data_IF_344906878174
#
_entry.id   IF_344906878174
#
_cell.length_a   1.000
_cell.length_b   1.000
_cell.length_c   1.000
_cell.angle_alpha   90.00
_cell.angle_beta   90.00
_cell.angle_gamma   90.00
#
_symmetry.space_group_name_H-M   'P 1'
#
loop_
_entity.id
_entity.type
_entity.pdbx_description
1 polymer ?
#
# COMPACT_ATOMS: atom_id res chain seq x y z
N UNK A 1 10.93 -22.15 -28.89
CA UNK A 1 9.97 -21.24 -27.68
C UNK A 1 10.29 -20.47 -27.18
N UNK A 2 9.74 -18.98 -27.18
CA UNK A 2 10.17 -18.12 -26.34
C UNK A 2 9.66 -18.26 -24.78
N UNK A 3 10.26 -18.63 -23.76
CA UNK A 3 9.58 -18.44 -22.43
C UNK A 3 8.92 -16.79 -22.32
N UNK A 4 7.58 -17.33 -21.87
CA UNK A 4 7.01 -15.90 -21.60
C UNK A 4 7.77 -14.90 -20.18
N UNK A 5 7.97 -13.84 -20.55
CA UNK A 5 8.75 -12.61 -19.78
C UNK A 5 8.25 -13.01 -18.39
N UNK A 6 8.96 -12.70 -17.26
CA UNK A 6 8.52 -13.26 -16.15
C UNK A 6 7.42 -11.52 -15.36
N UNK A 7 6.59 -12.03 -14.62
CA UNK A 7 5.91 -10.85 -14.20
C UNK A 7 6.92 -9.98 -13.37
N UNK A 8 6.79 -8.55 -13.35
CA UNK A 8 7.30 -7.59 -12.43
C UNK A 8 6.74 -8.28 -10.80
N UNK A 9 7.78 -8.32 -10.08
CA UNK A 9 7.45 -8.16 -8.63
C UNK A 9 7.21 -6.97 -7.43
N UNK A 10 6.45 -6.58 -7.22
CA UNK A 10 6.26 -5.86 -6.18
C UNK A 10 7.67 -5.81 -4.90
N UNK A 11 8.39 -5.04 -4.49
CA UNK A 11 9.63 -4.44 -3.91
C UNK A 11 9.36 -3.42 -3.10
N UNK A 12 8.67 -2.33 -3.09
CA UNK A 12 8.21 -0.61 -2.77
C UNK A 12 7.21 -0.34 -2.99
N UNK A 13 6.35 0.59 -1.47
CA UNK A 13 5.79 1.35 -2.18
C UNK A 13 5.90 3.03 -3.00
N UNK A 14 4.67 2.54 -3.83
CA UNK A 14 4.63 3.68 -4.69
C UNK A 14 4.78 5.17 -3.92
N UNK A 15 5.73 6.49 -4.58
CA UNK A 15 5.76 7.63 -4.16
C UNK A 15 4.97 8.28 -4.81
N UNK A 16 4.76 8.33 -5.99
CA UNK A 16 4.20 8.84 -7.12
C UNK A 16 2.50 8.54 -6.89
N UNK A 17 2.01 7.97 -6.51
CA UNK A 17 0.72 7.71 -6.93
C UNK A 17 0.16 7.62 -5.15
N UNK A 18 0.33 8.39 -4.50
CA UNK A 18 -0.31 8.36 -3.43
C UNK A 18 -1.53 9.62 -2.43
N UNK A 19 -2.14 9.34 -1.64
CA UNK A 19 -2.72 10.51 -0.81
C UNK A 19 -2.62 11.54 -0.79
N UNK A 20 -1.42 11.74 -1.40
CA UNK A 20 -0.99 13.45 -1.00
C UNK A 20 -1.24 13.80 0.44
N UNK A 21 -0.64 13.81 1.15
CA UNK A 21 -0.81 14.66 2.32
C UNK A 21 -1.64 13.91 3.52
N UNK A 22 -1.70 12.94 3.46
CA UNK A 22 -2.48 11.81 5.19
C UNK A 22 -1.22 11.12 5.48
N UNK A 23 -0.17 10.59 4.49
CA UNK A 23 0.95 9.92 5.20
C UNK A 23 2.23 10.52 4.28
N UNK A 24 3.23 10.08 5.18
CA UNK A 24 4.31 9.88 4.26
C UNK A 24 5.09 8.30 4.47
N UNK A 25 5.99 8.07 2.72
CA UNK A 25 6.44 7.25 2.98
C UNK A 25 7.79 7.22 3.03
N UNK A 26 8.75 6.04 4.12
CA UNK A 26 10.19 6.59 4.35
C UNK A 26 10.70 6.46 3.46
N UNK A 27 12.27 7.27 3.30
CA UNK A 27 13.09 6.85 2.39
C UNK A 27 13.58 5.12 2.04
N UNK A 28 13.45 4.35 2.89
CA UNK A 28 13.47 2.90 2.42
C UNK A 28 12.43 2.46 1.50
N UNK A 29 11.09 3.03 1.36
CA UNK A 29 10.27 3.07 0.81
C UNK A 29 9.38 1.24 1.14
N UNK A 30 9.62 1.36 2.44
CA UNK A 30 8.71 -0.02 2.62
C UNK A 30 8.45 -0.01 4.37
N UNK A 31 8.58 1.47 5.03
CA UNK A 31 7.57 1.99 5.43
C UNK A 31 6.50 2.81 5.26
N UNK A 32 5.51 3.36 6.04
CA UNK A 32 4.33 4.32 5.65
C UNK A 32 4.18 4.95 7.46
N UNK A 33 3.61 6.06 7.02
CA UNK A 33 3.64 6.92 8.45
C UNK A 33 2.27 7.63 8.11
N UNK A 34 0.91 7.99 8.65
CA UNK A 34 -0.11 8.49 8.99
C UNK A 34 -0.02 9.74 9.73
N UNK A 35 0.12 10.99 8.62
CA UNK A 35 0.90 12.16 9.73
C UNK A 35 -1.00 13.28 9.22
N UNK A 36 -1.65 12.66 8.95
CA UNK A 36 -3.49 13.33 9.00
C UNK A 36 -3.85 13.80 10.83
N UNK A 37 -5.09 13.98 10.48
CA UNK A 37 -5.44 14.62 11.84
C UNK A 37 -6.30 13.64 12.53
N UNK A 38 -6.72 13.05 11.89
CA UNK A 38 -7.30 11.69 11.97
C UNK A 38 -8.84 12.24 12.71
N UNK A 39 -9.52 13.14 12.70
CA UNK A 39 -10.63 13.76 12.94
C UNK A 39 -11.90 12.97 12.39
N UNK A 40 -11.88 12.68 11.24
CA UNK A 40 -13.01 12.40 10.28
C UNK A 40 -12.64 11.10 9.52
N UNK A 41 -14.08 10.21 9.58
CA UNK A 41 -13.58 8.58 9.26
C UNK A 41 -13.21 8.57 7.69
N UNK A 42 -12.92 10.01 6.83
CA UNK A 42 -12.95 9.69 5.52
C UNK A 42 -11.56 10.31 5.29
N UNK A 43 -10.61 10.46 6.80
CA UNK A 43 -9.23 11.06 6.72
C UNK A 43 -8.13 9.39 6.74
N UNK A 44 -8.61 9.21 5.26
CA UNK A 44 -7.60 8.29 5.40
C UNK A 44 -6.78 8.03 4.15
N UNK A 45 -4.91 7.54 4.82
CA UNK A 45 -4.36 8.20 3.65
C UNK A 45 -4.10 6.22 3.12
N UNK A 46 -4.09 5.89 1.82
CA UNK A 46 -3.50 4.43 1.50
C UNK A 46 -2.57 4.71 0.20
N UNK A 47 -1.69 3.48 0.71
CA UNK A 47 -0.76 3.32 -0.79
C UNK A 47 -0.30 2.20 -1.06
N UNK A 48 -0.41 1.86 -2.43
CA UNK A 48 0.06 0.63 -3.04
C UNK A 48 1.78 0.53 -3.13
N UNK A 49 1.38 -0.89 -3.88
CA UNK A 49 3.07 -1.38 -4.18
C UNK A 49 3.51 -0.67 -5.77
N UNK A 50 5.13 -0.56 -5.86
CA UNK A 50 5.07 -0.15 -7.00
C UNK A 50 4.53 -0.45 -8.42
N UNK A 51 4.39 -1.76 -8.40
CA UNK A 51 3.60 -3.09 -9.04
C UNK A 51 2.57 -3.38 -8.91
N UNK A 52 1.74 -4.36 -9.56
CA UNK A 52 0.89 -5.06 -8.78
C UNK A 52 1.09 -6.17 -8.38
N UNK A 53 0.40 -7.66 -7.66
CA UNK A 53 0.86 -8.50 -7.09
C UNK A 53 0.76 -9.87 -8.52
N UNK A 54 1.69 -10.25 -8.51
CA UNK A 54 2.15 -11.43 -10.08
C UNK A 54 0.68 -12.16 -9.63
N UNK A 55 0.34 -12.89 -10.77
CA UNK A 55 -0.79 -13.96 -10.72
C UNK A 55 -0.20 -14.90 -11.07
N UNK A 56 0.90 -15.35 -12.00
CA UNK A 56 1.17 -16.79 -12.65
C UNK A 56 2.25 -17.63 -11.14
N UNK A 57 1.43 -17.56 -10.27
CA UNK A 57 2.06 -18.40 -9.24
C UNK A 57 0.91 -18.68 -8.13
N UNK A 58 1.30 -20.09 -8.01
CA UNK A 58 0.15 -20.52 -6.80
C UNK A 58 -0.36 -19.78 -5.11
N UNK A 59 0.46 -19.28 -5.09
CA UNK A 59 0.88 -18.00 -3.80
C UNK A 59 1.67 -17.32 -3.84
N UNK A 60 0.68 -16.19 -4.15
CA UNK A 60 1.62 -14.70 -3.27
C UNK A 60 1.25 -14.03 -1.53
N UNK A 61 2.52 -13.77 -1.16
CA UNK A 61 2.19 -13.34 0.01
C UNK A 61 3.09 -12.11 0.46
N UNK A 62 2.49 -11.18 1.24
CA UNK A 62 3.24 -10.22 1.98
C UNK A 62 2.61 -9.99 3.29
N UNK A 63 3.21 -9.26 3.92
CA UNK A 63 3.12 -9.00 5.20
C UNK A 63 3.57 -7.65 5.91
N UNK A 64 2.78 -6.92 6.73
CA UNK A 64 3.17 -5.95 7.22
C UNK A 64 3.00 -5.90 9.35
N UNK A 65 4.33 -5.01 9.07
CA UNK A 65 4.76 -4.61 10.99
C UNK A 65 3.79 -3.56 10.99
N UNK A 66 2.75 -3.52 11.97
CA UNK A 66 1.92 -2.61 12.89
C UNK A 66 3.66 -2.07 13.72
N UNK A 67 4.23 -1.24 13.41
CA UNK A 67 5.29 -0.19 14.47
C UNK A 67 4.77 0.69 15.45
N UNK A 68 3.09 1.70 14.89
CA UNK A 68 2.66 2.21 15.83
C UNK A 68 1.18 2.23 15.18
N UNK A 69 0.31 1.92 16.69
CA UNK A 69 -1.10 1.49 16.32
C UNK A 69 -1.91 3.48 16.02
N UNK A 70 -0.80 4.42 16.51
CA UNK A 70 -2.13 5.58 16.67
C UNK A 70 -2.97 5.75 17.90
N UNK A 71 -3.56 6.79 17.99
CA UNK A 71 -4.82 7.15 18.45
C UNK A 71 -5.72 5.60 18.40
N UNK A 72 -6.42 5.72 17.21
CA UNK A 72 -7.34 4.72 16.56
C UNK A 72 -7.00 3.34 16.56
N UNK A 73 -5.99 3.08 15.65
CA UNK A 73 -5.57 1.52 15.23
C UNK A 73 -6.08 1.08 14.08
N UNK A 74 -6.94 2.32 13.58
CA UNK A 74 -7.59 2.05 12.25
C UNK A 74 -6.68 1.70 11.12
N UNK A 75 -5.90 0.45 10.56
CA UNK A 75 -5.10 0.00 9.86
C UNK A 75 -5.45 -1.28 9.54
N UNK A 76 -5.85 -0.97 7.48
CA UNK A 76 -5.35 -2.40 6.95
C UNK A 76 -4.89 -2.57 6.06
N UNK A 77 -5.02 -3.34 5.81
CA UNK A 77 -3.83 -4.19 4.96
C UNK A 77 -4.49 -4.99 3.66
N UNK A 78 -4.42 -5.14 2.67
CA UNK A 78 -4.97 -5.77 1.36
C UNK A 78 -4.80 -5.63 -0.02
N UNK A 79 -5.76 -6.21 -0.84
CA UNK A 79 -5.01 -5.54 -2.26
C UNK A 79 -6.53 -4.31 -2.48
N UNK A 80 -6.26 -4.04 -3.63
CA UNK A 80 -7.10 -2.89 -4.30
C UNK A 80 -6.41 -3.08 -5.95
N UNK A 81 -7.51 -2.68 -6.78
CA UNK A 81 -7.38 -2.40 -8.04
C UNK A 81 -6.33 -1.03 -8.56
N UNK A 82 -5.38 -0.91 -9.36
CA UNK A 82 -4.92 0.06 -10.37
C UNK A 82 -5.66 1.44 -9.56
N UNK A 83 -6.89 1.76 -10.08
CA UNK A 83 -7.08 3.00 -9.70
C UNK A 83 -8.67 2.93 -8.77
N UNK A 84 -7.96 2.43 -7.89
CA UNK A 84 -8.31 2.74 -6.21
C UNK A 84 -8.18 4.20 -5.91
N UNK A 85 -9.49 4.67 -5.20
CA UNK A 85 -9.43 5.73 -4.57
C UNK A 85 -8.77 5.27 -3.17
N UNK A 86 -7.18 6.43 -2.86
CA UNK A 86 -6.42 6.04 -1.87
C UNK A 86 -6.88 7.05 -0.84
N UNK A 87 -8.05 7.38 -0.68
CA UNK A 87 -8.96 8.11 0.59
C UNK A 87 -9.88 7.27 1.15
N UNK A 88 -9.48 6.03 0.94
CA UNK A 88 -9.99 4.67 1.35
C UNK A 88 -9.34 3.99 1.70
N UNK A 89 -10.05 2.83 3.26
CA UNK A 89 -9.39 1.90 3.71
C UNK A 89 -9.32 0.62 2.31
N UNK A 90 -8.06 -0.43 2.82
CA UNK A 90 -8.55 -1.56 1.11
C UNK A 90 -9.05 -2.14 2.17
N UNK A 91 -10.40 -2.94 1.33
CA UNK A 91 -11.10 -3.95 1.91
C UNK A 91 -12.93 -3.10 1.48
#
# INVERSE_FOLDING_TARGET
>A
MNEPAEEPEPSHLNTFNSSGMFHNVSPDKLSVRYVGCGQHVLDVGAVQANCPAPTRRTVYYFEMKVKNAGQYGRIGIGFTPKEYDLRRQPG
#
